data_IF_727986745084
#
_entry.id   IF_727986745084
#
_cell.length_a   1.000
_cell.length_b   1.000
_cell.length_c   1.000
_cell.angle_alpha   90.00
_cell.angle_beta   90.00
_cell.angle_gamma   90.00
#
_symmetry.space_group_name_H-M   'P 1'
#
loop_
_entity.id
_entity.type
_entity.pdbx_description
1 polymer ?
#
# COMPACT_ATOMS: atom_id res chain seq x y z
N UNK A 1 12.24 -6.52 -33.58
CA UNK A 1 11.77 -7.19 -32.37
C UNK A 1 13.27 -7.57 -31.89
N UNK A 2 13.07 -7.19 -30.31
CA UNK A 2 14.27 -7.24 -30.13
C UNK A 2 13.78 -8.59 -29.40
N UNK A 3 14.79 -9.68 -29.79
CA UNK A 3 14.81 -11.06 -28.87
C UNK A 3 15.20 -11.16 -27.69
N UNK A 4 14.20 -10.81 -26.31
CA UNK A 4 14.69 -10.98 -25.16
C UNK A 4 15.64 -12.58 -24.82
N UNK A 5 16.36 -12.41 -24.25
CA UNK A 5 17.89 -13.74 -23.67
C UNK A 5 16.44 -14.63 -23.12
N UNK A 6 16.69 -16.33 -23.95
CA UNK A 6 15.76 -17.30 -22.70
C UNK A 6 16.21 -17.22 -21.41
N UNK A 7 17.09 -16.82 -20.74
CA UNK A 7 17.04 -17.42 -19.55
C UNK A 7 16.25 -16.12 -19.00
N UNK A 8 16.50 -15.04 -19.64
CA UNK A 8 16.14 -13.47 -18.65
C UNK A 8 14.11 -14.28 -18.74
N UNK A 9 13.75 -14.70 -19.89
CA UNK A 9 12.17 -15.28 -20.16
C UNK A 9 11.99 -16.37 -18.77
N UNK A 10 12.69 -17.16 -19.15
CA UNK A 10 12.58 -18.29 -17.70
C UNK A 10 12.54 -18.00 -16.22
N UNK A 11 13.46 -17.07 -15.95
CA UNK A 11 13.26 -16.38 -14.57
C UNK A 11 12.19 -15.57 -14.50
N UNK A 12 11.58 -14.67 -15.75
CA UNK A 12 10.35 -13.72 -15.44
C UNK A 12 9.02 -15.10 -15.64
N UNK A 13 8.78 -16.64 -16.35
CA UNK A 13 7.83 -17.58 -16.12
C UNK A 13 8.11 -17.95 -15.02
N UNK A 14 9.24 -18.26 -14.35
CA UNK A 14 9.22 -18.72 -13.12
C UNK A 14 8.99 -17.77 -11.91
N UNK A 15 9.25 -16.42 -12.07
CA UNK A 15 8.87 -15.64 -10.86
C UNK A 15 7.02 -15.42 -11.05
N UNK A 16 6.52 -15.79 -11.93
CA UNK A 16 4.79 -15.53 -12.34
C UNK A 16 3.85 -16.95 -12.21
N UNK A 17 5.16 -17.71 -11.98
CA UNK A 17 4.58 -19.18 -11.25
C UNK A 17 3.98 -19.28 -9.90
N UNK A 18 2.86 -19.61 -9.41
CA UNK A 18 1.86 -19.55 -8.60
C UNK A 18 2.78 -20.30 -7.21
N UNK A 19 2.99 -21.68 -8.08
CA UNK A 19 3.52 -22.27 -6.66
C UNK A 19 4.83 -22.08 -6.51
N UNK A 20 5.85 -21.35 -6.69
CA UNK A 20 7.78 -20.77 -7.02
C UNK A 20 7.09 -19.50 -6.08
N UNK A 21 5.83 -18.51 -6.14
CA UNK A 21 5.67 -17.19 -5.29
C UNK A 21 5.24 -17.91 -3.88
N UNK A 22 4.58 -18.94 -3.98
CA UNK A 22 4.20 -19.58 -2.64
C UNK A 22 5.48 -19.54 -1.35
N UNK A 23 6.10 -20.56 -2.55
CA UNK A 23 7.02 -21.51 -1.44
C UNK A 23 8.33 -20.19 -1.37
N UNK A 24 8.59 -19.24 -2.23
CA UNK A 24 9.50 -18.00 -1.75
C UNK A 24 8.67 -17.20 -0.78
N UNK A 25 7.78 -17.10 -0.92
CA UNK A 25 7.04 -16.08 0.20
C UNK A 25 7.03 -16.63 1.81
N UNK A 26 6.33 -18.15 1.45
CA UNK A 26 6.97 -18.64 3.02
C UNK A 26 8.03 -18.68 3.50
N UNK A 27 9.58 -18.73 2.56
CA UNK A 27 10.67 -18.71 3.21
C UNK A 27 11.35 -17.12 3.56
N UNK A 28 10.35 -16.36 2.54
CA UNK A 28 11.00 -14.82 3.08
C UNK A 28 10.17 -14.22 4.26
N UNK A 29 8.94 -14.80 4.58
CA UNK A 29 8.40 -14.08 6.15
C UNK A 29 8.72 -13.98 7.23
N UNK A 30 9.32 -15.19 7.62
CA UNK A 30 10.38 -14.62 9.06
C UNK A 30 11.15 -13.58 9.00
N UNK A 31 11.87 -13.40 8.12
CA UNK A 31 13.09 -12.50 7.82
C UNK A 31 12.19 -10.86 7.56
N UNK A 32 11.03 -10.86 7.08
CA UNK A 32 10.17 -9.93 6.93
C UNK A 32 9.41 -9.38 8.20
N UNK A 33 8.86 -10.12 8.46
CA UNK A 33 8.56 -10.18 10.01
C UNK A 33 9.53 -9.13 10.69
N UNK A 34 10.93 -9.81 10.91
CA UNK A 34 11.76 -9.38 12.04
C UNK A 34 12.23 -7.97 11.65
N UNK A 35 11.93 -7.39 10.37
CA UNK A 35 12.87 -6.12 9.74
C UNK A 35 11.53 -5.29 10.00
N UNK A 36 10.21 -5.83 9.69
CA UNK A 36 9.26 -4.88 9.99
C UNK A 36 9.46 -4.82 11.79
N UNK A 37 8.93 -5.72 12.74
CA UNK A 37 9.37 -5.08 14.19
C UNK A 37 10.51 -4.36 14.71
N UNK A 38 11.81 -4.32 14.05
CA UNK A 38 13.13 -3.63 14.26
C UNK A 38 12.88 -2.23 13.82
N UNK A 39 12.10 -2.44 12.34
CA UNK A 39 11.79 -0.80 12.36
C UNK A 39 10.76 0.28 12.85
N UNK A 40 9.28 -0.83 13.10
CA UNK A 40 8.60 -0.07 14.16
C UNK A 40 9.19 0.11 15.24
N UNK A 41 10.23 -0.65 16.35
CA UNK A 41 10.31 -0.23 17.51
C UNK A 41 11.71 0.66 17.80
N UNK A 42 12.32 0.96 16.49
CA UNK A 42 13.58 1.77 15.70
C UNK A 42 12.76 2.86 16.17
N UNK A 43 11.51 2.99 14.95
CA UNK A 43 10.94 4.09 14.42
C UNK A 43 9.91 4.91 15.81
N UNK A 44 9.43 4.11 16.23
CA UNK A 44 8.65 4.59 17.50
C UNK A 44 9.21 5.03 18.53
N UNK A 45 10.47 4.68 18.86
CA UNK A 45 11.16 5.02 19.76
C UNK A 45 12.10 6.38 19.58
N UNK A 46 12.18 6.36 18.47
CA UNK A 46 12.97 7.60 17.53
C UNK A 46 12.14 9.00 17.87
N UNK A 47 10.34 8.30 17.20
CA UNK A 47 9.43 9.59 17.26
C UNK A 47 9.10 9.19 18.26
N UNK A 48 8.73 8.60 19.48
CA UNK A 48 7.55 9.40 20.60
C UNK A 48 9.20 10.09 21.56
N UNK A 49 10.29 9.14 21.92
CA UNK A 49 11.38 9.81 22.96
C UNK A 49 12.37 10.14 22.55
N UNK A 50 12.53 9.70 21.73
CA UNK A 50 13.79 11.09 21.04
C UNK A 50 13.82 12.00 20.66
N UNK A 51 12.58 12.66 19.88
CA UNK A 51 12.72 13.50 18.45
C UNK A 51 11.90 14.62 19.50
N UNK A 52 12.33 15.72 19.37
CA UNK A 52 11.85 16.98 20.25
C UNK A 52 11.01 17.20 19.98
N UNK A 53 9.79 17.83 20.65
CA UNK A 53 8.69 18.30 20.70
C UNK A 53 8.32 19.81 19.29
N UNK A 54 7.65 19.72 18.90
CA UNK A 54 7.70 20.99 18.18
C UNK A 54 7.58 22.10 18.20
N UNK A 55 8.02 23.37 17.73
CA UNK A 55 8.10 24.58 18.55
C UNK A 55 6.58 25.40 18.67
N UNK A 56 5.71 24.52 17.06
CA UNK A 56 4.08 25.24 16.80
C UNK A 56 3.27 24.24 17.20
N UNK A 57 3.77 23.21 17.31
CA UNK A 57 2.59 22.17 17.35
C UNK A 57 2.61 21.39 18.57
N UNK A 58 3.72 21.23 19.60
CA UNK A 58 4.15 20.54 20.10
C UNK A 58 4.20 19.37 20.49
N UNK A 59 3.75 18.25 21.11
CA UNK A 59 3.57 17.15 21.09
C UNK A 59 2.90 16.79 20.43
N UNK A 60 1.57 17.37 19.63
CA UNK A 60 0.68 17.09 18.59
C UNK A 60 1.78 16.23 17.75
N UNK A 61 2.51 17.33 16.75
CA UNK A 61 2.88 16.42 15.52
C UNK A 61 3.54 15.32 15.83
N UNK A 62 3.76 14.84 16.95
CA UNK A 62 4.03 13.33 17.21
C UNK A 62 3.47 12.59 16.11
N UNK A 63 1.88 12.47 15.94
CA UNK A 63 0.92 11.76 15.05
C UNK A 63 1.32 12.04 13.13
N UNK A 64 2.86 12.46 13.19
CA UNK A 64 3.34 12.55 11.94
C UNK A 64 3.83 11.18 11.48
N UNK A 65 4.61 10.37 12.72
CA UNK A 65 5.14 9.05 12.68
C UNK A 65 4.00 8.27 12.35
N UNK A 66 2.68 8.01 12.10
CA UNK A 66 1.66 7.22 11.13
C UNK A 66 1.03 7.95 10.40
N UNK A 67 1.04 9.37 10.24
CA UNK A 67 0.07 9.88 9.52
C UNK A 67 0.67 9.96 8.07
N UNK A 68 1.65 10.57 8.11
CA UNK A 68 2.24 10.16 7.19
C UNK A 68 2.53 8.85 6.33
N UNK A 69 3.18 8.30 6.73
CA UNK A 69 3.58 6.88 6.48
C UNK A 69 2.34 6.53 5.61
N UNK A 70 1.09 6.68 6.16
CA UNK A 70 -0.08 6.34 6.15
C UNK A 70 -0.27 6.95 5.00
N UNK A 71 -0.15 8.31 4.66
CA UNK A 71 -0.94 8.47 3.43
C UNK A 71 0.25 8.33 2.33
N UNK A 72 1.26 8.32 2.49
CA UNK A 72 2.28 7.56 1.55
C UNK A 72 1.73 6.12 0.86
N UNK A 73 1.56 5.35 2.13
CA UNK A 73 1.20 4.25 1.47
C UNK A 73 -0.45 3.95 1.23
N UNK A 74 -1.10 5.02 1.23
CA UNK A 74 -2.58 5.00 0.62
C UNK A 74 -1.93 5.00 -0.72
N UNK A 75 -1.38 5.97 -1.47
CA UNK A 75 -1.46 6.28 -2.68
C UNK A 75 -0.33 5.62 -3.64
N UNK A 76 1.08 5.31 -2.94
CA UNK A 76 1.69 4.01 -3.08
C UNK A 76 0.90 2.43 -3.57
N UNK A 77 0.30 2.41 -2.48
CA UNK A 77 -0.32 0.94 -2.81
C UNK A 77 -1.47 0.95 -4.08
N UNK A 78 -2.26 2.39 -3.68
CA UNK A 78 -2.92 2.43 -5.32
C UNK A 78 -2.23 2.30 -6.76
N UNK A 79 -1.07 2.63 -6.58
CA UNK A 79 -0.56 2.61 -8.09
C UNK A 79 0.13 1.40 -8.06
N UNK A 80 0.68 0.56 -6.83
CA UNK A 80 0.66 -0.94 -7.30
C UNK A 80 -0.52 -1.65 -8.10
N UNK A 81 -1.59 -1.48 -7.31
CA UNK A 81 -2.92 -1.91 -7.49
C UNK A 81 -2.72 -1.91 -9.04
N UNK A 82 -2.87 -0.72 -9.18
CA UNK A 82 -3.59 -0.28 -10.85
C UNK A 82 -2.30 -0.42 -11.60
N UNK A 83 -0.83 -0.96 -11.30
CA UNK A 83 -0.28 -1.30 -12.08
C UNK A 83 0.00 -2.69 -12.35
N UNK A 84 -0.08 -3.84 -11.50
CA UNK A 84 -0.61 -5.06 -11.08
C UNK A 84 -1.71 -5.50 -12.58
N UNK A 85 -3.10 -4.26 -11.86
CA UNK A 85 -4.23 -4.79 -12.84
C UNK A 85 -3.70 -4.80 -14.14
N UNK A 86 -3.17 -3.70 -14.70
CA UNK A 86 -3.06 -3.38 -16.17
C UNK A 86 -1.99 -4.28 -16.38
N UNK A 87 -0.93 -5.00 -15.89
CA UNK A 87 -0.23 -6.35 -16.05
C UNK A 87 -1.01 -7.40 -16.19
N UNK A 88 -1.95 -7.34 -15.17
CA UNK A 88 -3.26 -9.03 -15.32
C UNK A 88 -3.91 -8.39 -16.44
N UNK A 89 -4.04 -7.65 -16.82
CA UNK A 89 -5.71 -7.69 -17.97
C UNK A 89 -4.58 -7.38 -19.62
N UNK A 90 -3.62 -6.92 -19.26
CA UNK A 90 -3.08 -6.94 -20.51
C UNK A 90 -2.20 -8.31 -20.69
N UNK A 91 -1.08 -9.15 -20.37
CA UNK A 91 -0.39 -10.08 -20.42
C UNK A 91 -1.06 -11.35 -19.44
N UNK A 92 -2.49 -11.19 -18.86
CA UNK A 92 -3.02 -12.05 -18.21
C UNK A 92 -2.31 -13.20 -17.17
N UNK A 93 -1.36 -12.22 -16.85
CA UNK A 93 -0.53 -12.91 -15.88
C UNK A 93 -1.35 -12.79 -14.35
N UNK A 94 -2.15 -14.60 -13.93
CA UNK A 94 -2.77 -14.77 -12.64
C UNK A 94 -1.82 -14.27 -11.45
N UNK A 95 -0.93 -14.23 -11.11
CA UNK A 95 -0.76 -13.36 -10.02
C UNK A 95 -0.52 -12.16 -10.14
N UNK A 96 -0.45 -11.10 -11.14
CA UNK A 96 -0.44 -9.77 -11.02
C UNK A 96 -2.46 -9.55 -10.82
N UNK A 97 -2.84 -10.39 -11.21
CA UNK A 97 -4.65 -10.26 -11.10
C UNK A 97 -4.44 -10.27 -9.54
N UNK A 98 -3.68 -11.44 -8.95
CA UNK A 98 -3.71 -11.66 -7.57
C UNK A 98 -3.31 -10.30 -6.55
N UNK A 99 -2.17 -9.82 -6.64
CA UNK A 99 -1.44 -9.35 -6.14
C UNK A 99 -2.84 -7.42 -6.18
N UNK A 100 -3.42 -7.41 -7.46
CA UNK A 100 -4.10 -6.34 -7.78
C UNK A 100 -5.58 -5.98 -6.29
N UNK A 101 -6.18 -7.73 -6.65
CA UNK A 101 -6.90 -7.93 -5.27
C UNK A 101 -6.29 -7.71 -3.85
N UNK A 102 -4.93 -8.37 -3.75
CA UNK A 102 -4.66 -8.91 -1.93
C UNK A 102 -4.18 -7.28 -1.88
N UNK A 103 -4.15 -6.46 -2.81
CA UNK A 103 -3.45 -4.80 -2.41
C UNK A 103 -4.70 -3.93 -1.98
N UNK A 104 -5.79 -4.05 -2.56
CA UNK A 104 -6.58 -3.29 -1.96
C UNK A 104 -7.61 -3.20 -1.22
N UNK A 105 -8.02 -4.24 0.17
CA UNK A 105 -8.40 -3.88 1.61
C UNK A 105 -7.03 -3.51 2.22
N UNK A 106 -5.54 -3.72 1.77
CA UNK A 106 -4.34 -3.10 2.82
C UNK A 106 -4.26 -1.57 2.55
N UNK A 107 -4.50 -1.15 0.82
CA UNK A 107 -4.41 0.26 0.39
C UNK A 107 -5.76 0.79 1.76
N UNK A 108 -7.33 0.17 1.66
CA UNK A 108 -8.16 1.14 2.22
C UNK A 108 -7.70 1.51 4.04
N UNK A 109 -7.20 0.23 4.32
CA UNK A 109 -6.93 0.49 5.62
C UNK A 109 -5.77 1.79 6.23
N UNK A 110 -4.74 1.86 4.84
CA UNK A 110 -3.46 2.85 4.71
C UNK A 110 -4.50 3.99 4.98
N UNK A 111 -5.78 4.26 4.11
CA UNK A 111 -5.98 5.30 3.40
C UNK A 111 -7.16 5.79 4.20
N UNK A 112 -7.72 4.90 5.21
CA UNK A 112 -8.84 5.39 6.32
C UNK A 112 -7.63 5.83 7.59
N UNK A 113 -6.45 4.96 7.91
CA UNK A 113 -6.05 5.31 8.99
C UNK A 113 -5.28 7.13 8.74
N UNK A 114 -5.21 7.24 7.68
CA UNK A 114 -4.43 8.43 7.01
C UNK A 114 -5.99 9.34 7.49
N UNK A 115 -7.26 8.70 6.74
CA UNK A 115 -8.13 10.39 6.95
C UNK A 115 -8.38 10.25 8.13
N UNK A 116 -8.43 9.38 9.16
CA UNK A 116 -8.28 9.18 10.68
C UNK A 116 -7.40 9.97 11.87
N UNK A 117 -6.05 9.84 11.09
CA UNK A 117 -4.49 10.43 12.28
C UNK A 117 -5.24 12.06 11.68
N UNK A 118 -5.15 12.33 10.37
CA UNK A 118 -5.26 13.79 9.73
C UNK A 118 -6.71 14.29 10.12
N UNK A 119 -7.61 13.74 10.47
CA UNK A 119 -8.95 14.54 11.25
C UNK A 119 -8.37 14.91 12.46
N UNK A 120 -7.75 13.27 13.47
CA UNK A 120 -7.39 13.98 14.83
C UNK A 120 -5.88 14.92 15.06
N UNK A 121 -5.16 15.10 13.93
CA UNK A 121 -4.02 16.27 14.20
C UNK A 121 -4.99 17.51 13.60
N UNK A 122 -5.71 17.70 12.47
CA UNK A 122 -6.41 18.67 12.02
C UNK A 122 -7.13 19.71 13.19
N UNK A 123 -7.98 18.88 14.08
CA UNK A 123 -8.62 19.18 15.61
C UNK A 123 -8.28 20.73 16.13
N UNK A 124 -6.25 20.44 16.53
CA UNK A 124 -5.35 20.89 17.67
C UNK A 124 -5.07 22.15 16.42
N UNK A 125 -4.32 21.68 15.51
CA UNK A 125 -3.72 22.40 14.47
C UNK A 125 -4.59 23.80 13.35
N UNK A 126 -6.11 23.28 13.65
CA UNK A 126 -6.95 24.67 12.39
C UNK A 126 -8.35 24.34 13.30
N UNK A 127 -8.21 23.97 14.36
CA UNK A 127 -9.60 24.05 14.91
C UNK A 127 -10.91 23.29 14.50
N UNK A 128 -10.58 22.35 13.62
CA UNK A 128 -11.56 21.64 13.02
C UNK A 128 -11.61 20.13 12.75
N UNK A 129 -12.03 19.42 12.96
CA UNK A 129 -12.31 17.91 12.66
C UNK A 129 -12.15 17.40 10.79
N UNK A 130 -12.69 18.30 10.03
CA UNK A 130 -12.55 18.25 8.57
C UNK A 130 -12.77 19.60 8.00
N UNK A 131 -12.56 19.34 6.68
CA UNK A 131 -12.73 20.46 6.21
C UNK A 131 -13.18 19.75 4.38
N UNK A 132 -14.05 20.12 3.83
CA UNK A 132 -14.40 20.14 2.09
C UNK A 132 -12.85 20.73 1.13
N UNK A 133 -11.97 20.34 1.34
CA UNK A 133 -10.86 20.99 0.71
C UNK A 133 -10.57 19.88 -0.69
N UNK A 134 -9.72 19.96 -1.40
CA UNK A 134 -8.85 19.38 -2.31
C UNK A 134 -8.54 18.06 -1.77
N UNK A 135 -7.53 17.87 -0.89
CA UNK A 135 -6.88 17.01 -0.40
C UNK A 135 -7.45 16.24 0.58
N UNK A 136 -8.06 16.46 1.52
CA UNK A 136 -9.40 15.93 2.05
C UNK A 136 -10.34 14.92 1.07
N UNK A 137 -10.68 15.81 0.49
CA UNK A 137 -12.19 15.24 -0.67
C UNK A 137 -10.98 14.00 -1.47
N UNK A 138 -10.54 14.09 -2.24
CA UNK A 138 -9.59 13.69 -2.94
C UNK A 138 -9.38 11.81 -2.19
N UNK A 139 -8.47 12.49 -1.22
CA UNK A 139 -8.24 11.13 -0.27
C UNK A 139 -9.18 10.38 0.15
N UNK A 140 -10.27 11.00 1.02
CA UNK A 140 -12.07 9.98 0.50
C UNK A 140 -12.23 9.84 -0.40
N UNK A 141 -12.07 9.56 -1.51
CA UNK A 141 -12.54 9.69 -2.80
C UNK A 141 -11.82 7.80 -2.91
N UNK A 142 -10.37 8.70 -2.78
CA UNK A 142 -9.49 6.95 -2.62
C UNK A 142 -10.23 5.75 -2.10
N UNK A 143 -10.29 6.20 -0.93
CA UNK A 143 -10.59 5.27 0.12
C UNK A 143 -12.47 4.64 -0.51
N UNK A 144 -12.94 5.04 -1.24
CA UNK A 144 -14.04 4.86 -1.88
C UNK A 144 -13.75 3.97 -3.49
N UNK A 145 -12.68 4.39 -3.65
CA UNK A 145 -11.96 3.74 -5.07
C UNK A 145 -11.54 2.00 -4.49
N UNK A 146 -10.72 2.24 -3.38
CA UNK A 146 -10.69 0.83 -2.81
C UNK A 146 -11.35 0.20 -1.98
N UNK A 147 -12.53 0.75 -1.57
CA UNK A 147 -13.95 0.03 -1.30
C UNK A 147 -14.71 -0.65 -2.86
N UNK A 148 -14.59 0.01 -3.54
CA UNK A 148 -15.32 0.24 -4.94
C UNK A 148 -14.41 -1.25 -5.53
N UNK A 149 -12.98 -1.46 -5.92
CA UNK A 149 -12.26 -2.99 -5.77
C UNK A 149 -12.82 -4.02 -5.50
N UNK A 150 -13.12 -3.75 -3.79
CA UNK A 150 -13.21 -4.81 -3.08
C UNK A 150 -14.54 -5.38 -2.81
N UNK A 151 -15.59 -4.04 -3.03
CA UNK A 151 -17.15 -4.88 -3.40
C UNK A 151 -17.56 -5.51 -5.07
N UNK A 152 -16.64 -4.74 -5.86
CA UNK A 152 -16.83 -4.84 -7.23
C UNK A 152 -16.23 -6.50 -7.33
N UNK A 153 -15.00 -7.05 -6.82
CA UNK A 153 -14.31 -8.30 -6.76
C UNK A 153 -15.33 -9.05 -6.03
N UNK A 154 -16.07 -8.99 -4.68
CA UNK A 154 -16.59 -9.62 -4.09
C UNK A 154 -18.12 -10.15 -4.83
N UNK A 155 -18.73 -8.97 -5.93
CA UNK A 155 -20.19 -9.18 -6.33
C UNK A 155 -19.78 -10.11 -7.61
N UNK A 156 -18.76 -10.33 -8.14
CA UNK A 156 -18.73 -11.37 -9.65
C UNK A 156 -18.31 -12.50 -8.95
N UNK A 157 -18.92 -13.81 -9.06
CA UNK A 157 -18.36 -14.77 -9.01
C UNK A 157 -17.28 -15.56 -9.72
N UNK A 158 -17.19 -15.54 -11.50
CA UNK A 158 -16.69 -15.60 -12.10
C UNK A 158 -15.25 -14.67 -11.73
N UNK A 159 -14.27 -14.98 -11.75
CA UNK A 159 -13.01 -14.44 -10.36
C UNK A 159 -12.09 -13.99 -11.69
N UNK A 160 -12.22 -14.44 -13.37
CA UNK A 160 -11.30 -13.97 -14.28
C UNK A 160 -12.18 -12.79 -14.39
N UNK A 161 -13.66 -12.36 -15.01
CA UNK A 161 -14.62 -11.40 -14.98
C UNK A 161 -14.23 -10.84 -13.84
N UNK A 162 -14.05 -10.96 -12.72
CA UNK A 162 -13.84 -9.76 -11.71
C UNK A 162 -12.14 -9.17 -11.52
N UNK A 163 -11.37 -10.06 -11.91
CA UNK A 163 -10.50 -9.29 -12.02
C UNK A 163 -9.77 -8.28 -13.07
N UNK A 164 -11.13 -8.80 -14.22
CA UNK A 164 -10.58 -7.50 -15.50
C UNK A 164 -11.54 -6.40 -15.17
N UNK A 165 -12.58 -6.54 -14.27
CA UNK A 165 -13.40 -5.47 -13.86
C UNK A 165 -12.67 -4.50 -12.72
N UNK A 166 -12.09 -4.85 -11.97
CA UNK A 166 -11.35 -4.30 -10.84
C UNK A 166 -9.61 -4.02 -11.81
N UNK A 167 -9.21 -4.73 -12.28
CA UNK A 167 -8.60 -3.97 -13.34
C UNK A 167 -8.82 -2.80 -13.77
N UNK A 168 -10.00 -2.46 -14.63
CA UNK A 168 -10.46 -1.52 -15.04
C UNK A 168 -10.95 -0.53 -13.92
N UNK A 169 -11.46 -0.71 -12.99
CA UNK A 169 -11.18 0.61 -12.05
C UNK A 169 -10.50 1.27 -11.55
N UNK A 170 -9.51 0.12 -11.57
CA UNK A 170 -7.89 0.58 -10.96
C UNK A 170 -7.49 1.30 -11.40
N UNK A 171 -7.46 1.02 -12.96
CA UNK A 171 -6.10 2.17 -14.09
C UNK A 171 -7.82 3.45 -14.09
N UNK A 172 -8.75 3.47 -14.29
CA UNK A 172 -9.44 4.76 -14.45
C UNK A 172 -9.37 5.38 -13.02
N UNK A 173 -8.93 4.64 -11.86
CA UNK A 173 -9.19 5.16 -10.51
C UNK A 173 -7.24 5.91 -10.42
N UNK A 174 -6.40 5.67 -10.67
CA UNK A 174 -5.08 6.14 -10.82
C UNK A 174 -5.51 7.57 -10.57
N UNK A 175 -5.86 8.13 -11.86
CA UNK A 175 -6.04 9.70 -11.88
C UNK A 175 -5.97 10.87 -10.51
N UNK A 176 -6.69 9.72 -9.63
CA UNK A 176 -7.09 10.58 -8.45
C UNK A 176 -6.36 10.61 -7.95
N UNK A 177 -4.56 9.77 -7.89
CA UNK A 177 -3.43 9.73 -7.66
C UNK A 177 -2.54 11.54 -7.71
N UNK A 178 -2.32 11.44 -8.89
CA UNK A 178 -2.13 13.30 -9.05
C UNK A 178 -2.70 13.97 -8.34
N UNK A 179 -4.29 14.16 -8.68
CA UNK A 179 -5.07 15.08 -8.08
C UNK A 179 -4.95 15.08 -6.31
N UNK A 180 -4.24 13.93 -5.74
CA UNK A 180 -3.99 14.24 -4.36
C UNK A 180 -2.73 14.59 -4.41
N UNK A 181 -1.89 14.43 -4.83
CA UNK A 181 -0.46 14.51 -4.52
C UNK A 181 0.01 16.45 -4.76
N UNK A 182 -0.93 17.11 -5.52
CA UNK A 182 -0.42 18.47 -6.47
C UNK A 182 -1.74 18.82 -5.68
N UNK A 183 -3.04 18.89 -4.84
CA UNK A 183 -4.23 19.00 -4.32
C UNK A 183 -3.34 20.58 -3.90
N UNK A 184 -2.40 20.51 -3.03
CA UNK A 184 -1.81 21.44 -2.02
C UNK A 184 -1.22 22.86 -2.81
N UNK A 185 -1.05 22.49 -4.21
CA UNK A 185 -0.44 23.32 -5.20
C UNK A 185 -1.07 24.42 -6.25
N UNK A 186 -2.43 23.19 -6.42
CA UNK A 186 -3.55 23.16 -7.25
C UNK A 186 -4.77 24.28 -6.44
N UNK A 187 -4.56 23.96 -5.76
CA UNK A 187 -6.11 24.45 -4.96
C UNK A 187 -5.52 24.82 -3.41
N UNK A 188 -6.77 25.73 -2.72
CA UNK A 188 -6.34 26.71 -1.28
C UNK A 188 -6.90 25.54 -0.85
N UNK A 189 -5.73 25.17 0.33
CA UNK A 189 -5.79 24.10 1.42
C UNK A 189 -5.70 24.38 2.51
N UNK A 190 -5.94 24.05 3.99
CA UNK A 190 -5.42 23.98 5.44
C UNK A 190 -4.20 23.14 5.47
N UNK A 191 -3.80 21.90 4.37
CA UNK A 191 -2.72 21.05 4.80
C UNK A 191 -1.66 22.10 4.02
N UNK A 192 -0.73 21.82 4.84
CA UNK A 192 0.47 22.43 4.42
C UNK A 192 1.01 21.55 3.20
N UNK A 193 1.64 22.16 2.40
CA UNK A 193 2.88 22.03 1.22
C UNK A 193 4.03 20.50 1.58
N UNK A 194 4.41 19.85 1.13
CA UNK A 194 5.08 18.84 0.96
C UNK A 194 6.66 18.88 2.20
N UNK A 195 6.79 18.66 2.75
CA UNK A 195 8.47 18.67 3.85
C UNK A 195 9.09 18.00 3.56
N UNK A 196 9.14 16.72 2.57
CA UNK A 196 10.17 15.78 2.53
C UNK A 196 10.04 15.63 0.88
N UNK A 197 8.92 15.14 0.28
CA UNK A 197 8.62 14.90 -1.06
C UNK A 197 8.83 15.65 -1.92
N UNK A 198 9.40 16.97 -1.72
CA UNK A 198 10.29 18.04 -2.31
C UNK A 198 11.41 17.55 -3.40
N UNK A 199 11.43 18.44 -4.70
CA UNK A 199 12.64 18.53 -4.80
C UNK A 199 14.15 19.16 -4.35
N UNK A 200 13.63 19.73 -3.11
CA UNK A 200 14.86 20.11 -2.42
C UNK A 200 15.11 19.75 -0.96
N UNK A 201 15.86 20.23 -0.53
CA UNK A 201 16.17 19.39 1.32
C UNK A 201 14.62 19.28 2.04
N UNK A 202 14.48 18.30 2.31
CA UNK A 202 13.69 18.14 3.57
C UNK A 202 13.66 19.62 4.86
N UNK A 203 12.45 20.02 4.56
CA UNK A 203 12.15 21.19 5.78
C UNK A 203 11.76 20.25 7.20
N UNK A 204 12.37 19.58 7.42
CA UNK A 204 12.12 19.06 9.10
C UNK A 204 13.50 18.77 9.11
N UNK A 205 13.85 18.95 10.75
CA UNK A 205 14.49 18.60 10.98
C UNK A 205 15.02 17.14 11.15
N UNK A 206 16.71 16.63 11.26
CA UNK A 206 17.22 15.45 10.96
C UNK A 206 16.35 14.13 12.17
N UNK A 207 16.43 14.80 13.92
CA UNK A 207 15.93 13.89 14.50
C UNK A 207 14.53 13.84 14.54
N UNK A 208 13.54 14.30 13.80
CA UNK A 208 12.31 13.87 13.33
C UNK A 208 12.59 13.11 11.87
N UNK A 209 13.56 13.30 11.25
CA UNK A 209 13.13 12.78 9.91
C UNK A 209 13.43 11.36 9.85
N UNK A 210 14.44 11.09 10.56
CA UNK A 210 15.01 9.90 10.62
C UNK A 210 13.83 8.44 11.37
N UNK A 211 13.06 8.94 12.19
CA UNK A 211 12.10 8.56 12.40
C UNK A 211 11.20 8.33 11.59
N UNK A 212 10.27 9.11 10.88
CA UNK A 212 9.58 8.86 9.98
C UNK A 212 10.01 8.25 8.35
N UNK A 213 11.23 8.48 8.37
CA UNK A 213 11.65 7.63 7.51
C UNK A 213 11.78 5.70 7.63
N UNK A 214 11.98 5.54 9.34
CA UNK A 214 11.99 4.43 9.78
C UNK A 214 10.76 4.29 9.80
N UNK A 215 9.39 4.54 10.21
CA UNK A 215 8.32 4.38 9.85
C UNK A 215 7.47 4.09 8.41
N UNK A 216 8.26 4.90 7.70
CA UNK A 216 7.77 4.63 6.52
C UNK A 216 8.13 3.58 5.60
N UNK A 217 9.43 2.88 6.04
CA UNK A 217 10.23 1.55 5.77
C UNK A 217 9.42 0.83 6.49
N UNK A 218 9.15 0.62 7.31
CA UNK A 218 8.32 -0.02 8.90
C UNK A 218 6.65 -0.53 8.06
N UNK A 219 5.80 0.61 7.22
CA UNK A 219 4.70 0.88 7.02
C UNK A 219 4.57 -0.53 5.58
N UNK A 220 6.00 -0.05 4.88
CA UNK A 220 5.87 -0.67 3.56
C UNK A 220 6.71 -2.05 3.80
N UNK A 221 7.20 -2.26 4.76
CA UNK A 221 7.26 -4.12 5.07
C UNK A 221 6.29 -4.47 5.56
N UNK A 222 5.13 -4.04 6.26
CA UNK A 222 3.85 -4.30 6.68
C UNK A 222 3.28 -4.64 5.35
N UNK A 223 2.96 -3.85 4.44
CA UNK A 223 2.24 -4.23 3.13
C UNK A 223 2.70 -5.01 2.60
N UNK A 224 3.89 -5.62 2.87
CA UNK A 224 4.57 -6.41 1.65
C UNK A 224 4.41 -8.37 2.50
N UNK A 225 4.52 -8.14 3.80
CA UNK A 225 4.03 -9.33 4.64
C UNK A 225 2.17 -9.52 4.60
N UNK A 226 1.05 -8.19 4.80
CA UNK A 226 0.02 -8.21 4.29
C UNK A 226 -0.04 -8.92 3.14
N UNK A 227 0.41 -8.14 1.58
CA UNK A 227 0.15 -8.76 0.59
C UNK A 227 0.52 -10.02 -0.08
N UNK A 228 1.29 -10.29 0.59
CA UNK A 228 2.47 -11.91 0.14
C UNK A 228 1.50 -13.08 1.37
N UNK A 229 1.01 -12.51 2.79
CA UNK A 229 -0.41 -13.64 2.55
C UNK A 229 -1.48 -13.77 2.14
N UNK A 230 -2.19 -12.67 1.68
CA UNK A 230 -3.22 -12.13 1.16
C UNK A 230 -2.74 -13.24 -0.15
N UNK A 231 -2.48 -12.77 -0.77
CA UNK A 231 -1.72 -13.41 -2.26
C UNK A 231 -2.02 -14.46 -2.15
N UNK A 232 -1.45 -15.59 -0.90
CA UNK A 232 -1.29 -16.71 -0.63
C UNK A 232 -2.48 -17.44 -0.20
N UNK A 233 -3.41 -16.96 0.57
CA UNK A 233 -4.84 -17.79 0.60
C UNK A 233 -5.41 -17.07 -0.71
N UNK A 234 -5.29 -16.11 -1.62
CA UNK A 234 -6.09 -15.92 -2.81
C UNK A 234 -5.36 -17.35 -3.76
N UNK A 235 -4.60 -17.22 -3.76
CA UNK A 235 -3.88 -18.49 -4.77
C UNK A 235 -4.32 -19.77 -4.73
N UNK A 236 -4.28 -20.17 -3.12
CA UNK A 236 -5.03 -21.65 -2.62
C UNK A 236 -6.51 -21.68 -2.93
N UNK A 237 -7.33 -20.54 -2.87
CA UNK A 237 -8.96 -20.26 -2.98
C UNK A 237 -8.85 -20.48 -5.10
N UNK A 238 -7.98 -19.74 -5.64
CA UNK A 238 -8.22 -19.85 -7.01
C UNK A 238 -7.80 -21.19 -7.62
N UNK A 239 -6.94 -21.60 -7.10
CA UNK A 239 -6.04 -22.88 -7.27
C UNK A 239 -6.52 -24.42 -6.56
N UNK A 240 -7.13 -24.44 -5.87
CA UNK A 240 -8.20 -25.44 -4.79
C UNK A 240 -7.76 -26.87 -5.58
N UNK A 241 -8.14 -26.76 -6.85
CA UNK A 241 -8.13 -28.40 -8.06
C UNK A 241 -6.95 -28.50 -8.41
N UNK A 242 -6.12 -27.97 -8.01
CA UNK A 242 -4.23 -27.83 -8.76
C UNK A 242 -3.69 -28.65 -8.56
N UNK A 243 -2.73 -29.72 -9.18
CA UNK A 243 -1.98 -30.54 -8.44
C UNK A 243 -0.91 -30.38 -6.79
N UNK A 244 -0.72 -29.07 -7.49
CA UNK A 244 0.41 -28.51 -6.81
C UNK A 244 0.19 -28.01 -5.39
N UNK A 245 -1.25 -27.47 -4.76
CA UNK A 245 -2.34 -26.98 -4.02
C UNK A 245 -2.49 -28.47 -3.00
N UNK A 246 -2.89 -29.25 -3.76
CA UNK A 246 -3.07 -31.17 -3.56
C UNK A 246 -1.99 -31.61 -2.34
N UNK A 247 -0.67 -31.26 -3.53
CA UNK A 247 -0.03 -32.25 -3.12
C UNK A 247 1.12 -31.40 -1.76
N UNK A 248 0.78 -29.53 -1.54
CA UNK A 248 1.03 -29.22 -0.42
C UNK A 248 0.27 -29.25 1.09
N UNK A 249 -1.17 -29.94 0.88
CA UNK A 249 -1.71 -29.86 1.83
C UNK A 249 -1.86 -31.62 2.05
N UNK A 250 -1.43 -32.55 1.41
CA UNK A 250 -0.48 -33.70 1.56
C UNK A 250 0.53 -33.98 2.76
N UNK A 251 1.10 -32.76 2.25
CA UNK A 251 2.91 -32.68 3.16
C UNK A 251 2.79 -31.92 4.37
N UNK A 252 1.32 -31.17 4.77
CA UNK A 252 1.07 -30.70 5.55
C UNK A 252 0.14 -31.10 6.49
N UNK A 253 -0.16 -32.43 6.29
CA UNK A 253 -1.05 -33.32 7.31
C UNK A 253 -0.25 -33.64 8.23
N UNK A 254 -0.57 -33.76 9.69
CA UNK A 254 0.83 -34.53 10.36
C UNK A 254 0.42 -35.57 10.68
#
# INVERSE_FOLDING_TARGET
MFLIPAPVVRFFHRMASPPHFYALSEKLMPWLVVIFVLLTAAGLYGGLYLAPSDYQQGDSYRIIYIHVPSAWMSLFIYIVMAVAGGIGLIWRIKLAEVVTISSAPIGASFTFIALVTGSLWGKPMWGTWWVWDARLTSELILLFLYLGVIGLYGAIDDKRVASKAIAILALVGVVNIPIIHYSVEWWNTLHQGPTVTKMDKPSIHVTMLVPLLLMALSFKMYYVIAMLQRARVELLQRERNAQWVKTLLLEKQP
#
